data_IF_440383466288
#
_entry.id   IF_440383466288
#
_cell.length_a   1.000
_cell.length_b   1.000
_cell.length_c   1.000
_cell.angle_alpha   90.00
_cell.angle_beta   90.00
_cell.angle_gamma   90.00
#
_symmetry.space_group_name_H-M   'P 1'
#
loop_
_entity.id
_entity.type
_entity.pdbx_description
1 polymer ?
#
# COMPACT_ATOMS: atom_id res chain seq x y z
N UNK A 1 -9.21 -24.89 5.98
CA UNK A 1 -8.50 -23.60 5.39
C UNK A 1 -8.57 -24.08 3.64
N UNK A 2 -9.27 -23.46 2.96
CA UNK A 2 -10.50 -24.99 1.64
C UNK A 2 -9.83 -23.72 0.51
N UNK A 3 -8.42 -23.25 0.07
CA UNK A 3 -7.80 -22.87 -0.81
C UNK A 3 -7.04 -23.85 -0.94
N UNK A 4 -5.67 -24.57 -0.41
CA UNK A 4 -4.86 -25.07 -0.23
C UNK A 4 -5.06 -26.52 -0.06
N UNK A 5 -4.24 -27.35 -0.98
CA UNK A 5 -3.77 -28.83 -0.43
C UNK A 5 -3.29 -29.18 0.61
N UNK A 6 -3.57 -29.04 1.46
CA UNK A 6 -3.28 -29.82 3.17
C UNK A 6 -2.11 -30.45 3.16
N UNK A 7 -1.84 -31.98 2.36
CA UNK A 7 -1.54 -32.31 2.10
C UNK A 7 0.00 -32.10 1.96
N UNK A 8 0.25 -31.36 0.69
CA UNK A 8 0.89 -30.48 0.28
C UNK A 8 2.07 -29.47 1.26
N UNK A 9 1.03 -29.30 2.53
CA UNK A 9 1.86 -28.07 3.57
C UNK A 9 2.04 -29.05 4.76
N UNK A 10 1.71 -30.31 5.18
CA UNK A 10 2.32 -30.43 6.14
C UNK A 10 3.17 -30.21 6.77
N UNK A 11 3.41 -29.89 8.64
CA UNK A 11 4.72 -29.22 9.17
C UNK A 11 4.91 -27.61 8.97
N UNK A 12 4.49 -27.24 7.50
CA UNK A 12 4.77 -25.60 6.91
C UNK A 12 3.81 -24.65 7.28
N UNK A 13 2.75 -25.16 7.42
CA UNK A 13 1.29 -24.40 7.88
C UNK A 13 1.62 -23.86 9.11
N UNK A 14 1.17 -22.03 9.51
CA UNK A 14 1.05 -21.61 10.77
C UNK A 14 -0.08 -21.36 10.41
N UNK A 15 -0.90 -21.50 11.98
CA UNK A 15 -2.20 -20.80 12.59
C UNK A 15 -2.18 -20.12 13.06
N UNK A 16 -2.74 -18.59 12.63
CA UNK A 16 -3.49 -17.84 12.43
C UNK A 16 -4.78 -17.23 13.03
N UNK A 17 -4.39 -17.42 14.43
CA UNK A 17 -6.19 -17.19 15.13
C UNK A 17 -6.40 -15.70 14.63
N UNK A 18 -7.90 -15.42 14.48
CA UNK A 18 -8.98 -14.51 14.41
C UNK A 18 -9.93 -14.32 12.77
N UNK A 19 -10.94 -14.85 12.87
CA UNK A 19 -11.88 -14.60 11.35
C UNK A 19 -12.56 -13.37 10.87
N UNK A 20 -12.04 -12.50 11.82
CA UNK A 20 -12.11 -10.94 11.79
C UNK A 20 -11.45 -10.59 10.33
N UNK A 21 -10.71 -11.13 10.69
CA UNK A 21 -9.03 -10.40 10.07
C UNK A 21 -8.84 -11.24 8.60
N UNK A 22 -8.83 -11.05 7.21
CA UNK A 22 -8.24 -11.77 6.18
C UNK A 22 -6.69 -12.45 6.38
N UNK A 23 -7.04 -13.30 5.73
CA UNK A 23 -5.01 -14.08 5.81
C UNK A 23 -4.13 -13.18 5.31
N UNK A 24 -4.09 -12.20 4.56
CA UNK A 24 -3.17 -11.47 4.12
C UNK A 24 -2.79 -10.49 5.57
N UNK A 25 -3.75 -10.10 6.28
CA UNK A 25 -3.69 -8.80 7.29
C UNK A 25 -3.52 -9.79 8.39
N UNK A 26 -3.91 -10.67 8.93
CA UNK A 26 -2.81 -11.70 9.98
C UNK A 26 -1.72 -12.00 9.25
N UNK A 27 -1.44 -12.13 7.98
CA UNK A 27 0.16 -12.36 7.85
C UNK A 27 1.26 -11.46 8.03
N UNK A 28 0.28 -10.03 7.51
CA UNK A 28 1.07 -8.84 7.93
C UNK A 28 1.62 -8.69 9.47
N UNK A 29 0.85 -8.85 10.35
CA UNK A 29 1.00 -8.76 11.69
C UNK A 29 1.84 -9.70 12.50
N UNK A 30 1.84 -11.27 11.82
CA UNK A 30 2.89 -12.06 12.32
C UNK A 30 4.35 -11.75 11.78
N UNK A 31 4.58 -11.30 10.55
CA UNK A 31 5.49 -11.20 10.23
C UNK A 31 6.26 -9.80 10.97
N UNK A 32 5.28 -8.83 10.92
CA UNK A 32 6.31 -7.52 12.19
C UNK A 32 6.22 -8.01 13.44
N UNK A 33 5.57 -9.36 14.05
CA UNK A 33 5.74 -9.32 15.51
C UNK A 33 6.91 -10.22 15.31
N UNK A 34 7.71 -10.80 14.20
CA UNK A 34 8.73 -11.66 14.09
C UNK A 34 10.03 -10.70 13.84
N UNK A 35 10.01 -9.00 13.64
CA UNK A 35 10.77 -8.04 13.09
C UNK A 35 10.83 -8.18 11.83
N UNK A 36 9.94 -8.31 11.02
CA UNK A 36 9.86 -8.28 9.76
C UNK A 36 9.11 -6.99 9.12
N UNK A 37 9.57 -6.23 8.81
CA UNK A 37 8.83 -4.51 8.14
C UNK A 37 8.76 -3.99 7.06
N UNK A 38 9.58 -5.10 6.26
CA UNK A 38 9.34 -4.36 4.97
C UNK A 38 9.02 -5.50 4.22
N UNK A 39 7.86 -5.58 3.65
CA UNK A 39 6.82 -6.69 3.47
C UNK A 39 6.40 -6.28 1.49
N UNK A 40 6.42 -7.26 0.52
CA UNK A 40 6.30 -6.82 -0.86
C UNK A 40 4.93 -8.12 -0.84
N UNK A 41 4.15 -7.54 -1.78
CA UNK A 41 2.93 -8.60 -1.64
C UNK A 41 2.72 -8.95 -3.09
N UNK A 42 2.59 -9.96 -3.69
CA UNK A 42 2.52 -10.15 -4.86
C UNK A 42 0.95 -11.21 -5.36
N UNK A 43 0.67 -11.13 -5.72
CA UNK A 43 -0.96 -12.19 -6.82
C UNK A 43 -1.77 -11.46 -6.17
N UNK A 44 -1.87 -9.83 -5.82
CA UNK A 44 -2.72 -9.52 -5.13
C UNK A 44 -4.01 -9.24 -6.07
N UNK A 45 -3.39 -9.25 -7.71
CA UNK A 45 -4.61 -9.19 -8.71
C UNK A 45 -5.20 -10.15 -8.73
N UNK A 46 -6.44 -9.98 -9.87
CA UNK A 46 -7.09 -11.00 -10.29
C UNK A 46 -8.29 -11.61 -8.90
N UNK A 47 -9.22 -12.36 -9.91
CA UNK A 47 -10.64 -12.37 -9.24
C UNK A 47 -11.62 -11.45 -9.08
N UNK A 48 -11.90 -11.47 -8.12
CA UNK A 48 -13.72 -10.42 -8.06
C UNK A 48 -12.88 -9.34 -7.57
N UNK A 49 -13.71 -7.67 -7.97
CA UNK A 49 -13.34 -6.87 -7.38
C UNK A 49 -13.04 -6.52 -5.65
N UNK A 50 -14.17 -7.45 -4.82
CA UNK A 50 -14.02 -7.65 -3.39
C UNK A 50 -13.20 -7.79 -3.29
N UNK A 51 -12.46 -9.08 -3.61
CA UNK A 51 -11.01 -9.73 -3.18
C UNK A 51 -10.29 -8.44 -3.22
N UNK A 52 -9.53 -7.62 -4.54
CA UNK A 52 -9.05 -6.19 -4.77
C UNK A 52 -9.16 -5.68 -3.99
N UNK A 53 -10.42 -5.18 -3.35
CA UNK A 53 -10.65 -4.11 -2.58
C UNK A 53 -10.56 -4.33 -1.13
N UNK A 54 -10.33 -5.64 -0.91
CA UNK A 54 -9.66 -6.86 0.41
C UNK A 54 -8.68 -6.42 0.55
N UNK A 55 -8.06 -6.70 -0.25
CA UNK A 55 -6.21 -6.66 -0.78
C UNK A 55 -5.61 -5.18 -0.08
N UNK A 56 -6.73 -4.22 -0.77
CA UNK A 56 -6.25 -2.92 -0.38
C UNK A 56 -6.44 -2.73 0.85
N UNK A 57 -7.62 -2.95 1.33
CA UNK A 57 -8.20 -2.67 3.01
C UNK A 57 -7.29 -3.49 3.87
N UNK A 58 -6.71 -4.30 3.72
CA UNK A 58 -5.70 -4.53 4.53
C UNK A 58 -4.56 -3.92 4.87
N UNK A 59 -4.17 -2.95 3.92
CA UNK A 59 -3.17 -1.74 4.39
C UNK A 59 -3.81 -0.64 5.45
N UNK A 60 -5.02 -0.58 5.55
CA UNK A 60 -5.72 0.02 7.00
C UNK A 60 -5.15 -0.26 8.20
N UNK A 61 -5.24 -1.83 8.13
CA UNK A 61 -4.79 -2.74 9.33
C UNK A 61 -3.44 -3.25 9.68
N UNK A 62 -2.45 -2.58 7.99
CA UNK A 62 -1.06 -2.55 8.70
C UNK A 62 -0.45 -2.29 10.30
N UNK A 63 0.37 -3.27 10.39
CA UNK A 63 1.34 -2.40 11.75
C UNK A 63 2.11 -1.38 11.48
N UNK A 64 2.00 -0.94 12.94
CA UNK A 64 2.68 0.42 12.81
C UNK A 64 4.14 0.23 12.59
N UNK A 65 4.52 0.79 11.42
CA UNK A 65 6.13 1.23 11.13
C UNK A 65 6.35 -0.06 9.67
N UNK A 66 5.50 -0.55 9.54
CA UNK A 66 5.78 -1.33 8.44
C UNK A 66 5.48 -0.92 7.18
N UNK A 67 6.64 -0.97 6.08
CA UNK A 67 6.56 -1.05 4.74
C UNK A 67 5.91 -1.88 4.06
N UNK A 68 5.08 -1.52 3.08
CA UNK A 68 4.39 -2.44 2.90
C UNK A 68 4.48 -2.10 1.05
N UNK A 69 4.31 -3.07 0.42
CA UNK A 69 4.02 -2.78 -1.13
C UNK A 69 3.35 -3.67 -1.95
N UNK A 70 2.22 -3.38 -2.55
CA UNK A 70 1.40 -4.28 -3.44
C UNK A 70 1.79 -4.24 -4.73
N UNK A 71 1.84 -5.49 -5.14
CA UNK A 71 2.42 -5.60 -6.91
C UNK A 71 1.17 -5.84 -7.49
N UNK A 72 0.92 -4.81 -8.35
CA UNK A 72 -0.05 -5.02 -9.64
C UNK A 72 0.62 -5.14 -10.64
N UNK A 73 -0.08 -5.78 -11.77
CA UNK A 73 0.37 -5.71 -12.75
C UNK A 73 0.90 -4.41 -13.73
N UNK A 74 -0.42 -3.86 -13.77
CA UNK A 74 -0.06 -2.49 -13.85
C UNK A 74 1.04 -1.34 -12.98
N UNK A 75 1.61 -1.97 -11.79
CA UNK A 75 2.48 -0.77 -11.21
C UNK A 75 2.49 -1.51 -9.70
N UNK A 76 2.60 -0.56 -8.85
CA UNK A 76 3.01 -0.61 -7.48
C UNK A 76 2.17 0.39 -6.70
N UNK A 77 1.39 -0.43 -5.52
CA UNK A 77 1.12 0.30 -4.44
C UNK A 77 1.56 0.52 -3.56
N UNK A 78 1.92 2.09 -2.64
CA UNK A 78 2.76 1.66 -1.61
C UNK A 78 2.21 1.85 -0.47
N UNK A 79 2.10 2.14 0.47
CA UNK A 79 1.41 1.95 2.11
C UNK A 79 2.84 3.38 2.14
N UNK A 80 1.71 4.46 2.45
CA UNK A 80 2.57 5.38 3.48
C UNK A 80 2.22 5.25 4.35
N UNK A 81 2.71 5.85 6.01
CA UNK A 81 1.61 6.62 7.17
C UNK A 81 2.91 7.37 7.95
N UNK A 82 2.52 8.07 9.28
CA UNK A 82 2.97 8.84 10.04
C UNK A 82 4.33 7.56 10.45
N UNK A 83 3.81 6.62 11.22
CA UNK A 83 5.09 5.82 11.53
C UNK A 83 5.74 4.85 10.74
N UNK A 84 5.69 5.15 9.01
CA UNK A 84 6.65 4.47 8.38
C UNK A 84 7.94 5.08 7.47
N UNK A 85 7.68 6.19 8.04
CA UNK A 85 8.70 7.11 7.20
C UNK A 85 8.25 8.18 5.95
N UNK A 86 6.96 7.45 5.59
CA UNK A 86 6.26 8.06 4.41
C UNK A 86 6.44 7.27 3.25
N UNK A 87 6.19 8.25 1.83
CA UNK A 87 6.87 7.73 0.84
C UNK A 87 7.73 8.43 -0.25
N UNK A 88 9.15 7.79 -0.88
CA UNK A 88 9.99 8.51 -1.21
C UNK A 88 11.00 7.28 -1.94
N UNK A 89 10.14 7.91 -3.93
CA UNK A 89 10.74 7.27 -4.44
C UNK A 89 11.10 8.11 -5.69
N UNK A 90 12.10 7.92 -6.56
CA UNK A 90 12.66 8.25 -8.19
C UNK A 90 11.33 8.22 -9.02
N UNK A 91 10.60 9.24 -9.42
CA UNK A 91 9.57 8.83 -10.54
C UNK A 91 10.03 9.64 -11.65
N UNK A 92 10.00 8.54 -13.02
CA UNK A 92 10.13 9.43 -14.13
C UNK A 92 9.87 10.23 -14.42
N UNK A 93 10.03 10.82 -15.28
CA UNK A 93 9.71 11.98 -16.16
C UNK A 93 8.11 11.83 -17.04
N UNK A 94 7.36 12.20 -16.95
CA UNK A 94 5.67 11.41 -17.52
C UNK A 94 5.65 10.13 -16.89
N UNK A 95 6.09 9.90 -15.87
CA UNK A 95 5.37 8.19 -15.55
C UNK A 95 4.75 8.50 -14.43
N UNK A 96 3.70 7.98 -14.03
CA UNK A 96 1.86 8.45 -13.49
C UNK A 96 2.21 7.65 -12.33
N UNK A 97 1.95 8.77 -11.46
CA UNK A 97 0.92 8.13 -10.01
C UNK A 97 0.36 8.64 -9.32
N UNK A 98 -0.29 7.96 -7.98
CA UNK A 98 -1.72 8.51 -7.74
C UNK A 98 -1.49 8.39 -6.44
N UNK A 99 -2.10 9.63 -5.12
CA UNK A 99 -2.35 9.43 -4.07
C UNK A 99 -3.64 9.19 -3.84
N UNK A 100 -3.61 8.55 -2.87
CA UNK A 100 -5.17 8.30 -2.40
C UNK A 100 -4.91 8.44 -0.24
N UNK A 101 -5.72 8.91 0.10
CA UNK A 101 -6.22 9.01 1.62
C UNK A 101 -6.97 7.88 1.96
N UNK A 102 -6.30 7.45 3.27
CA UNK A 102 -6.80 5.74 3.77
C UNK A 102 -7.88 6.64 4.84
N UNK A 103 -7.51 7.52 5.39
CA UNK A 103 -8.37 7.89 6.37
C UNK A 103 -8.44 9.53 6.00
N UNK A 104 -8.84 10.21 6.39
CA UNK A 104 -9.21 12.19 6.37
C UNK A 104 -7.82 12.13 7.01
N UNK A 105 -6.75 13.15 6.07
CA UNK A 105 -6.18 13.90 6.28
C UNK A 105 -6.22 15.19 6.27
N UNK A 106 -5.49 16.12 7.27
CA UNK A 106 -5.38 17.69 7.30
C UNK A 106 -4.21 17.89 6.64
N UNK A 107 -3.17 17.31 6.57
CA UNK A 107 -1.74 17.68 6.39
C UNK A 107 -1.26 16.97 5.35
N UNK A 108 -1.69 16.97 4.50
CA UNK A 108 -0.59 15.77 2.90
C UNK A 108 -0.07 17.05 2.55
N UNK A 109 1.57 16.61 2.01
CA UNK A 109 2.58 17.14 0.90
C UNK A 109 2.84 16.73 -0.02
N UNK A 110 3.11 16.88 -0.95
CA UNK A 110 3.43 16.31 -2.56
C UNK A 110 4.16 16.98 -3.04
N UNK A 111 5.44 16.14 -2.92
CA UNK A 111 6.61 17.33 -3.77
C UNK A 111 7.26 16.10 -4.80
N UNK A 112 7.88 16.67 -6.17
CA UNK A 112 8.72 16.31 -7.44
C UNK A 112 7.20 15.49 -7.87
N UNK A 113 5.71 16.03 -7.96
CA UNK A 113 5.49 15.60 -8.66
C UNK A 113 4.36 16.77 -9.54
N UNK A 114 3.93 16.86 -11.01
CA UNK A 114 3.62 17.80 -11.63
C UNK A 114 2.19 18.98 -10.32
N UNK A 115 2.07 18.06 -10.02
CA UNK A 115 0.41 19.05 -8.71
C UNK A 115 1.22 19.02 -7.73
N UNK A 116 1.81 19.48 -6.99
CA UNK A 116 1.87 19.92 -5.49
C UNK A 116 0.56 20.13 -4.94
N UNK A 117 0.75 19.78 -3.25
CA UNK A 117 0.10 19.52 -2.03
C UNK A 117 0.97 20.02 -1.54
N UNK A 118 0.59 20.96 -0.88
CA UNK A 118 1.53 22.16 0.70
C UNK A 118 0.31 22.27 1.86
N UNK A 119 0.79 21.03 2.99
CA UNK A 119 -0.09 20.95 4.22
C UNK A 119 -1.29 21.29 3.82
N UNK A 120 -2.13 20.60 2.54
CA UNK A 120 -3.47 20.77 2.39
C UNK A 120 -4.12 19.49 2.95
N UNK A 121 -5.78 19.78 3.45
CA UNK A 121 -6.47 18.65 3.49
C UNK A 121 -6.53 17.50 2.33
N UNK A 122 -6.61 16.47 2.63
CA UNK A 122 -6.93 15.05 1.39
C UNK A 122 -7.89 14.11 1.82
N UNK A 123 -8.95 13.73 1.41
CA UNK A 123 -9.64 12.99 1.78
C UNK A 123 -9.94 11.60 0.67
N UNK A 124 -10.22 10.41 0.54
CA UNK A 124 -10.52 9.10 0.06
C UNK A 124 -11.30 9.63 -0.79
N UNK A 125 -10.29 10.12 -2.48
CA UNK A 125 -11.22 11.29 -3.26
C UNK A 125 -10.30 11.67 -4.65
N UNK A 126 -11.04 11.88 -5.68
CA UNK A 126 -10.11 11.64 -6.86
C UNK A 126 -9.26 12.77 -6.96
N UNK A 127 -8.93 13.85 -5.97
CA UNK A 127 -8.19 14.77 -6.14
C UNK A 127 -6.47 14.53 -6.37
N UNK A 128 -6.36 13.35 -5.68
CA UNK A 128 -4.96 13.07 -6.04
C UNK A 128 -4.57 11.80 -7.28
N UNK A 129 -5.47 11.63 -7.69
CA UNK A 129 -5.36 10.80 -9.11
C UNK A 129 -4.44 11.92 -10.20
N UNK A 130 -3.98 10.28 -10.96
CA UNK A 130 -3.18 10.76 -12.71
C UNK A 130 -2.11 11.76 -12.13
N UNK A 131 -1.00 12.41 -11.54
CA UNK A 131 0.05 12.63 -11.05
C UNK A 131 0.85 12.75 -11.98
N UNK A 132 1.81 12.70 -12.22
CA UNK A 132 3.26 13.18 -13.33
C UNK A 132 4.32 13.54 -12.43
N UNK A 133 5.10 12.38 -12.55
CA UNK A 133 6.85 12.48 -12.07
C UNK A 133 7.52 13.53 -13.09
N UNK A 134 8.35 14.46 -12.25
CA UNK A 134 9.21 15.18 -12.63
C UNK A 134 10.23 14.76 -13.46
N UNK A 135 10.82 13.73 -13.48
CA UNK A 135 12.14 12.98 -13.37
C UNK A 135 13.30 13.08 -12.13
N UNK A 136 12.43 13.18 -10.72
CA UNK A 136 12.96 13.46 -9.84
C UNK A 136 12.41 12.72 -8.85
N UNK A 137 13.01 13.04 -7.68
CA UNK A 137 12.38 12.12 -6.11
C UNK A 137 11.17 12.76 -5.70
N UNK A 138 9.86 12.06 -6.07
CA UNK A 138 8.81 12.41 -5.55
C UNK A 138 8.78 12.09 -4.16
N UNK A 139 8.26 12.95 -3.00
CA UNK A 139 7.66 12.27 -1.25
C UNK A 139 6.50 13.16 -1.00
N UNK A 140 5.73 12.27 -0.36
CA UNK A 140 4.74 11.58 -0.10
C UNK A 140 4.33 11.48 1.25
N UNK A 141 4.03 12.87 2.11
CA UNK A 141 3.97 12.65 3.70
C UNK A 141 2.22 13.63 3.84
N UNK A 142 2.09 12.47 4.88
CA UNK A 142 0.62 12.89 5.70
C UNK A 142 0.44 12.47 6.96
N UNK A 143 -0.52 12.84 8.06
CA UNK A 143 -0.51 13.08 9.31
C UNK A 143 -1.36 11.89 9.20
N UNK A 144 -2.11 10.93 8.07
CA UNK A 144 -2.96 9.96 7.87
C UNK A 144 -2.12 9.25 7.02
N UNK A 145 -2.91 7.63 6.91
CA UNK A 145 -2.12 6.43 6.16
C UNK A 145 -2.32 7.12 4.64
N UNK A 146 -2.21 7.18 3.57
CA UNK A 146 -1.78 7.37 2.18
C UNK A 146 -1.72 5.50 1.65
N UNK A 147 -2.25 5.38 0.05
CA UNK A 147 -2.09 4.63 -0.60
C UNK A 147 -1.36 5.17 -1.81
N UNK A 148 0.00 4.95 -2.09
CA UNK A 148 0.49 5.74 -3.17
C UNK A 148 0.48 4.97 -4.52
N UNK A 149 -0.09 5.14 -5.52
CA UNK A 149 -0.02 3.84 -6.69
C UNK A 149 1.17 4.50 -8.38
N UNK A 150 2.06 3.67 -7.93
CA UNK A 150 2.78 3.89 -9.12
C UNK A 150 3.12 3.11 -9.84
N UNK A 151 2.61 3.65 -11.31
CA UNK A 151 2.30 3.06 -12.73
C UNK A 151 3.64 2.36 -12.95
N UNK A 152 3.90 1.24 -13.79
CA UNK A 152 5.05 0.71 -14.42
C UNK A 152 5.45 1.76 -15.67
N UNK A 153 6.20 1.68 -15.81
CA UNK A 153 6.91 2.96 -17.25
C UNK A 153 6.70 2.53 -18.04
N UNK A 154 6.19 3.13 -18.85
CA UNK A 154 5.87 2.12 -20.70
C UNK A 154 6.83 2.99 -21.66
#
# INVERSE_FOLDING_TARGET
MDSIDESSWSGKMKFLPDQEMSDLSKSLQYVNSVGINEVDVVGVDGGDYGHVFGVMASMTEAPLGIRLRLHFESGVLHFSSPTNGGFSEHILLGQKFSVFALAPSTRTTVIGGKWKLENEGLSFSTRGLSNEGLGDLVKVSSDAPLAIFVSESI
#
